data_IF_712357964796
#
_entry.id   IF_712357964796
#
_cell.length_a   1.000
_cell.length_b   1.000
_cell.length_c   1.000
_cell.angle_alpha   90.00
_cell.angle_beta   90.00
_cell.angle_gamma   90.00
#
_symmetry.space_group_name_H-M   'P 1'
#
loop_
_entity.id
_entity.type
_entity.pdbx_description
1 polymer ?
#
# COMPACT_ATOMS: atom_id res chain seq x y z
N UNK A 1 -3.54 5.05 -96.01
CA UNK A 1 -2.63 6.06 -95.09
C UNK A 1 -3.86 6.45 -94.22
N UNK A 2 -4.00 6.31 -92.76
CA UNK A 2 -4.85 6.62 -91.76
C UNK A 2 -4.96 8.47 -91.38
N UNK A 3 -6.12 8.85 -91.38
CA UNK A 3 -6.49 10.66 -91.25
C UNK A 3 -6.38 10.89 -90.25
N UNK A 4 -5.33 11.43 -89.93
CA UNK A 4 -5.31 12.09 -88.48
C UNK A 4 -6.35 13.41 -88.58
N UNK A 5 -7.51 12.88 -87.39
CA UNK A 5 -7.95 14.00 -87.28
C UNK A 5 -7.31 15.10 -86.19
N UNK A 6 -7.47 16.48 -86.57
CA UNK A 6 -6.91 17.13 -85.28
C UNK A 6 -7.43 17.04 -83.72
N UNK A 7 -6.91 17.62 -82.95
CA UNK A 7 -6.72 16.71 -81.80
C UNK A 7 -7.84 17.97 -81.28
N UNK A 8 -9.27 17.28 -80.81
CA UNK A 8 -10.36 18.29 -80.05
C UNK A 8 -9.12 18.91 -78.81
N UNK A 9 -8.98 19.58 -79.01
CA UNK A 9 -8.32 20.50 -77.41
C UNK A 9 -8.72 20.93 -76.61
N UNK A 10 -10.26 21.17 -76.53
CA UNK A 10 -11.16 21.35 -75.61
C UNK A 10 -11.59 20.48 -74.63
N UNK A 11 -11.55 18.71 -75.32
CA UNK A 11 -11.47 17.67 -74.55
C UNK A 11 -10.78 17.51 -73.78
N UNK A 12 -9.27 17.54 -74.50
CA UNK A 12 -7.93 17.72 -73.75
C UNK A 12 -7.81 18.86 -72.68
N UNK A 13 -8.34 19.80 -72.79
CA UNK A 13 -8.23 21.09 -71.49
C UNK A 13 -8.98 20.24 -70.08
N UNK A 14 -10.45 19.97 -70.54
CA UNK A 14 -11.30 19.26 -70.00
C UNK A 14 -10.77 18.08 -69.09
N UNK A 15 -10.14 17.33 -70.00
CA UNK A 15 -9.96 15.91 -69.56
C UNK A 15 -8.35 16.26 -68.17
N UNK A 16 -7.29 17.34 -68.30
CA UNK A 16 -6.88 17.72 -67.83
C UNK A 16 -6.99 18.55 -66.99
N UNK A 17 -8.08 19.24 -66.62
CA UNK A 17 -8.88 19.80 -65.51
C UNK A 17 -9.37 18.87 -64.31
N UNK A 18 -10.10 18.36 -65.23
CA UNK A 18 -10.39 16.83 -64.69
C UNK A 18 -9.70 16.16 -63.63
N UNK A 19 -8.58 15.99 -64.14
CA UNK A 19 -7.54 15.19 -63.56
C UNK A 19 -6.65 16.01 -62.87
N UNK A 20 -6.55 17.33 -62.92
CA UNK A 20 -5.80 17.98 -61.90
C UNK A 20 -6.72 18.34 -60.46
N UNK A 21 -8.19 18.39 -60.49
CA UNK A 21 -8.92 18.24 -59.39
C UNK A 21 -9.22 17.14 -58.53
N UNK A 22 -9.14 16.01 -59.22
CA UNK A 22 -8.80 14.27 -58.89
C UNK A 22 -7.80 14.57 -57.92
N UNK A 23 -6.74 15.07 -58.60
CA UNK A 23 -5.06 14.72 -57.89
C UNK A 23 -5.16 15.32 -56.57
N UNK A 24 -6.07 17.13 -56.93
CA UNK A 24 -6.05 17.75 -55.48
C UNK A 24 -6.79 17.24 -54.43
N UNK A 25 -8.42 16.74 -54.69
CA UNK A 25 -9.03 16.21 -53.93
C UNK A 25 -7.89 14.55 -53.40
N UNK A 26 -7.31 14.01 -54.28
CA UNK A 26 -6.31 12.92 -53.67
C UNK A 26 -5.63 13.51 -52.38
N UNK A 27 -4.40 14.85 -52.76
CA UNK A 27 -3.55 15.27 -52.19
C UNK A 27 -4.40 15.48 -50.98
N UNK A 28 -5.39 16.19 -50.89
CA UNK A 28 -6.12 16.37 -49.40
C UNK A 28 -6.69 15.58 -48.91
N UNK A 29 -7.39 14.40 -49.36
CA UNK A 29 -7.37 13.17 -48.91
C UNK A 29 -5.68 12.57 -47.83
N UNK A 30 -4.91 12.62 -48.61
CA UNK A 30 -3.85 12.35 -48.07
C UNK A 30 -3.73 13.15 -47.17
N UNK A 31 -3.02 13.80 -47.47
CA UNK A 31 -3.28 15.25 -45.61
C UNK A 31 -3.94 15.03 -44.83
N UNK A 32 -5.25 14.47 -45.16
CA UNK A 32 -6.47 14.77 -43.82
C UNK A 32 -5.98 13.07 -42.92
N UNK A 33 -5.41 12.34 -44.13
CA UNK A 33 -4.86 10.69 -43.85
C UNK A 33 -3.89 10.85 -42.77
N UNK A 34 -2.64 11.80 -43.34
CA UNK A 34 -1.60 11.72 -42.17
C UNK A 34 -1.90 12.70 -41.31
N UNK A 35 -2.64 13.74 -41.08
CA UNK A 35 -3.19 14.79 -39.83
C UNK A 35 -4.00 13.42 -38.86
N UNK A 36 -4.70 13.08 -39.76
CA UNK A 36 -5.66 11.99 -38.44
C UNK A 36 -4.55 10.84 -37.60
N UNK A 37 -3.62 10.31 -38.90
CA UNK A 37 -2.33 9.23 -37.96
C UNK A 37 -1.49 10.08 -37.47
N UNK A 38 -1.35 11.42 -37.35
CA UNK A 38 0.05 12.23 -36.61
C UNK A 38 -0.76 12.53 -35.08
N UNK A 39 -2.30 12.43 -34.87
CA UNK A 39 -3.16 13.18 -34.35
C UNK A 39 -3.33 11.65 -32.95
N UNK A 40 -3.76 10.16 -33.94
CA UNK A 40 -3.89 9.43 -33.39
C UNK A 40 -2.70 8.99 -33.10
N UNK A 41 -1.29 9.23 -33.31
CA UNK A 41 0.01 8.63 -32.80
C UNK A 41 0.24 9.85 -31.40
N UNK A 42 -0.22 10.64 -31.54
CA UNK A 42 0.20 11.54 -30.32
C UNK A 42 -0.75 11.37 -28.86
N UNK A 43 -1.89 11.25 -29.52
CA UNK A 43 -2.90 10.62 -28.51
C UNK A 43 -2.10 8.75 -27.52
N UNK A 44 -1.87 8.03 -28.60
CA UNK A 44 -1.16 6.49 -28.32
C UNK A 44 -0.20 7.04 -27.18
N UNK A 45 1.11 8.06 -27.83
CA UNK A 45 2.12 8.38 -26.99
C UNK A 45 1.56 9.00 -25.65
N UNK A 46 0.83 9.90 -25.36
CA UNK A 46 0.11 10.49 -24.03
C UNK A 46 0.09 9.41 -23.00
N UNK A 47 -1.18 8.49 -23.97
CA UNK A 47 -1.98 7.80 -23.14
C UNK A 47 -0.44 6.34 -22.48
N UNK A 48 0.29 6.46 -23.55
CA UNK A 48 1.63 5.34 -22.69
C UNK A 48 2.47 6.13 -21.97
N UNK A 49 2.67 7.29 -21.85
CA UNK A 49 3.28 8.49 -20.96
C UNK A 49 2.38 8.27 -19.62
N UNK A 50 1.47 8.74 -19.68
CA UNK A 50 0.02 8.79 -18.39
C UNK A 50 0.20 6.92 -17.90
N UNK A 51 0.25 6.18 -18.70
CA UNK A 51 0.16 4.86 -18.11
C UNK A 51 1.60 4.12 -17.25
N UNK A 52 2.73 4.62 -17.78
CA UNK A 52 4.41 4.79 -17.54
C UNK A 52 4.44 5.74 -16.40
N UNK A 53 3.44 6.84 -16.22
CA UNK A 53 3.91 7.65 -14.65
C UNK A 53 2.93 7.53 -13.80
N UNK A 54 1.60 6.64 -14.22
CA UNK A 54 1.09 5.62 -12.95
C UNK A 54 1.32 4.33 -12.65
N UNK A 55 2.52 3.65 -13.33
CA UNK A 55 2.57 2.26 -13.14
C UNK A 55 4.33 2.62 -12.57
N UNK A 56 4.94 3.85 -12.84
CA UNK A 56 5.77 3.94 -12.02
C UNK A 56 5.87 3.37 -10.24
N UNK A 57 7.28 3.48 -9.65
CA UNK A 57 7.21 3.29 -7.90
C UNK A 57 7.09 4.62 -7.83
N UNK A 58 6.72 4.77 -6.42
CA UNK A 58 6.18 5.92 -5.52
C UNK A 58 7.75 6.50 -5.37
N UNK A 59 7.86 7.71 -5.19
CA UNK A 59 8.90 8.19 -3.82
C UNK A 59 7.98 7.97 -2.57
N UNK A 60 9.31 8.20 -1.65
CA UNK A 60 8.50 8.32 -0.35
C UNK A 60 7.63 9.03 0.33
N UNK A 61 7.54 10.50 0.29
CA UNK A 61 6.86 11.02 0.11
C UNK A 61 4.66 10.76 -0.64
N UNK A 62 5.45 10.51 -2.34
CA UNK A 62 3.97 10.34 -2.88
C UNK A 62 3.38 9.22 -2.12
N UNK A 63 4.09 8.37 -1.99
CA UNK A 63 3.83 6.87 -1.54
C UNK A 63 2.95 7.29 -0.11
N UNK A 64 3.30 7.70 0.98
CA UNK A 64 2.91 7.81 2.42
C UNK A 64 1.33 8.93 2.14
N UNK A 65 1.54 9.64 0.98
CA UNK A 65 0.49 10.29 0.80
C UNK A 65 -0.70 9.64 0.41
N UNK A 66 -0.44 8.79 -0.69
CA UNK A 66 -0.97 8.09 -1.23
C UNK A 66 -1.40 6.85 -0.26
N UNK A 67 -0.95 6.23 0.48
CA UNK A 67 -1.49 5.34 1.43
C UNK A 67 -1.99 6.05 2.01
N UNK A 68 -2.37 7.04 2.78
CA UNK A 68 -2.96 7.88 3.75
C UNK A 68 -4.48 8.28 2.92
N UNK A 69 -4.25 8.82 1.88
CA UNK A 69 -5.37 8.79 0.97
C UNK A 69 -6.91 8.24 0.33
N UNK A 70 -5.90 6.85 0.19
CA UNK A 70 -6.09 5.64 -0.77
C UNK A 70 -6.85 4.47 0.01
N UNK A 71 -5.57 4.01 1.25
CA UNK A 71 -6.33 2.87 2.47
C UNK A 71 -6.40 3.57 3.32
N UNK A 72 -6.46 4.53 4.12
CA UNK A 72 -6.87 4.60 4.76
C UNK A 72 -8.12 5.75 5.22
N UNK A 73 -7.70 6.69 4.58
CA UNK A 73 -9.27 7.65 4.74
C UNK A 73 -10.20 6.86 4.17
N UNK A 74 -10.66 5.77 3.10
CA UNK A 74 -11.80 5.40 2.79
C UNK A 74 -12.03 4.23 4.11
N UNK A 75 -11.70 4.19 4.85
CA UNK A 75 -11.60 2.69 5.72
C UNK A 75 -12.85 3.24 6.48
N UNK A 76 -13.71 2.11 6.79
CA UNK A 76 -15.25 2.37 7.39
C UNK A 76 -15.05 0.98 8.49
N UNK A 77 -15.60 1.21 9.38
CA UNK A 77 -15.95 0.34 10.56
C UNK A 77 -17.93 0.31 10.27
N UNK A 78 -17.89 -1.41 10.45
CA UNK A 78 -19.54 -1.79 9.98
C UNK A 78 -20.42 -1.15 11.56
N UNK A 79 -21.07 -1.57 11.61
CA UNK A 79 -22.32 -1.10 12.75
C UNK A 79 -22.03 -2.58 13.44
N UNK A 80 -22.50 -2.26 14.77
CA UNK A 80 -22.23 -3.66 16.07
C UNK A 80 -23.36 -4.73 15.35
N UNK A 81 -24.59 -4.30 14.70
CA UNK A 81 -25.18 -4.92 14.97
C UNK A 81 -25.38 -6.05 13.41
N UNK A 82 -23.63 -5.84 12.83
CA UNK A 82 -23.66 -6.36 11.80
C UNK A 82 -22.52 -7.05 11.75
N UNK A 83 -21.81 -7.45 12.91
CA UNK A 83 -20.84 -7.24 13.60
C UNK A 83 -20.74 -8.41 14.04
N UNK A 84 -18.77 -8.99 13.77
CA UNK A 84 -18.93 -10.31 15.03
C UNK A 84 -19.36 -10.18 16.27
N UNK A 85 -20.16 -11.36 16.99
CA UNK A 85 -20.34 -10.95 18.42
C UNK A 85 -19.34 -11.96 19.31
N UNK A 86 -18.78 -11.27 20.20
CA UNK A 86 -18.28 -11.73 21.26
C UNK A 86 -17.52 -10.69 22.46
N UNK A 87 -17.04 -10.76 23.75
CA UNK A 87 -17.03 -9.75 24.37
C UNK A 87 -15.08 -10.12 24.48
N UNK A 88 -14.40 -8.93 24.72
CA UNK A 88 -12.89 -9.24 25.34
C UNK A 88 -13.10 -9.96 26.31
N UNK A 89 -12.65 -11.17 27.14
CA UNK A 89 -12.61 -11.43 27.95
C UNK A 89 -11.62 -10.30 29.18
N UNK A 90 -11.57 -10.88 30.01
CA UNK A 90 -10.81 -9.97 31.72
C UNK A 90 -9.45 -10.68 31.75
N UNK A 91 -8.62 -9.61 32.04
CA UNK A 91 -7.49 -10.03 31.52
C UNK A 91 -6.73 -11.79 32.77
N UNK A 92 -7.41 -12.37 33.32
CA UNK A 92 -6.79 -13.16 34.40
C UNK A 92 -5.95 -14.02 33.78
N UNK A 93 -4.91 -14.24 34.52
CA UNK A 93 -3.85 -15.05 34.21
C UNK A 93 -3.07 -14.42 33.33
N UNK A 94 -3.38 -13.11 32.67
CA UNK A 94 -2.66 -12.29 31.73
C UNK A 94 -1.09 -11.42 32.73
N UNK A 95 -0.06 -11.37 32.02
CA UNK A 95 0.58 -10.49 32.68
C UNK A 95 0.20 -9.06 32.04
N UNK A 96 -0.03 -8.10 32.88
CA UNK A 96 -0.92 -6.85 33.23
C UNK A 96 0.08 -5.64 33.43
N UNK A 97 0.32 -4.81 33.39
CA UNK A 97 1.07 -3.74 33.84
C UNK A 97 0.92 -3.45 35.22
N UNK A 98 1.71 -2.81 36.01
CA UNK A 98 1.53 -2.24 37.14
C UNK A 98 0.43 -1.03 37.17
N UNK A 99 0.99 0.15 36.42
CA UNK A 99 0.51 1.00 36.40
C UNK A 99 0.15 1.77 35.11
N UNK A 100 -0.78 2.34 34.44
CA UNK A 100 -1.15 3.03 33.39
C UNK A 100 -0.62 4.57 33.51
N UNK A 101 0.47 4.89 32.55
CA UNK A 101 0.42 6.85 32.41
C UNK A 101 0.70 6.74 31.35
N UNK A 102 0.66 7.98 30.82
CA UNK A 102 1.27 8.86 29.94
C UNK A 102 2.39 8.48 29.52
N UNK A 103 2.56 8.24 28.08
CA UNK A 103 3.74 8.27 27.60
C UNK A 103 4.31 9.92 26.86
N UNK A 104 4.60 10.51 27.91
CA UNK A 104 4.64 12.34 27.45
C UNK A 104 5.58 12.70 26.40
N UNK A 105 6.35 11.99 26.19
CA UNK A 105 7.65 12.14 25.06
C UNK A 105 7.39 11.57 23.45
N UNK A 106 6.36 10.88 23.86
CA UNK A 106 6.03 9.61 22.44
C UNK A 106 5.58 10.65 20.86
N UNK A 107 5.10 11.97 21.14
CA UNK A 107 5.06 12.40 19.80
C UNK A 107 6.51 13.27 19.01
N UNK A 108 7.17 13.59 20.03
CA UNK A 108 8.36 14.14 20.05
C UNK A 108 9.42 13.00 19.19
N UNK A 109 9.45 11.96 19.73
CA UNK A 109 10.30 10.69 19.90
C UNK A 109 9.77 10.13 18.08
N UNK A 110 8.19 10.46 17.95
CA UNK A 110 7.50 9.69 16.81
C UNK A 110 7.93 11.00 15.94
N UNK A 111 8.02 11.94 16.15
CA UNK A 111 8.43 12.94 14.90
C UNK A 111 10.09 12.65 14.51
N UNK A 112 10.65 12.63 15.48
CA UNK A 112 12.24 12.37 15.25
C UNK A 112 12.51 11.64 14.57
N UNK A 113 11.45 10.02 14.78
CA UNK A 113 12.40 8.82 13.96
C UNK A 113 11.60 9.78 12.20
N UNK A 114 10.20 9.46 12.20
CA UNK A 114 9.77 10.09 11.06
C UNK A 114 10.55 11.22 10.31
N UNK A 115 11.53 12.26 10.74
CA UNK A 115 12.41 13.41 9.95
C UNK A 115 13.29 12.72 9.75
N UNK A 116 13.84 11.60 10.86
CA UNK A 116 15.19 10.55 10.30
C UNK A 116 14.53 9.56 9.06
N UNK A 117 13.67 8.74 9.03
CA UNK A 117 13.32 8.31 8.35
C UNK A 117 13.39 9.19 6.26
N UNK A 118 12.65 10.09 7.05
CA UNK A 118 12.92 11.03 5.79
C UNK A 118 13.82 11.56 5.17
N UNK A 119 14.87 11.86 6.23
CA UNK A 119 15.97 12.53 5.24
C UNK A 119 16.89 11.02 4.52
N UNK A 120 16.68 10.16 4.89
CA UNK A 120 16.88 9.16 4.63
C UNK A 120 16.52 8.41 2.69
N UNK A 121 15.39 8.20 3.31
CA UNK A 121 14.52 8.24 1.97
C UNK A 121 14.12 9.35 1.15
N UNK A 122 14.24 10.27 1.37
CA UNK A 122 14.35 11.63 0.47
C UNK A 122 15.35 12.47 0.68
N UNK A 123 16.62 12.09 -0.10
CA UNK A 123 17.74 12.77 -0.22
C UNK A 123 17.93 14.27 -0.82
N UNK A 124 17.94 15.48 -0.33
CA UNK A 124 18.23 16.36 -0.89
C UNK A 124 19.37 16.66 -2.15
N UNK A 125 20.44 15.96 -2.19
CA UNK A 125 20.78 16.32 -3.04
C UNK A 125 21.03 14.76 -4.01
N UNK A 126 19.90 15.09 -5.13
CA UNK A 126 19.49 13.88 -6.49
C UNK A 126 18.43 13.61 -6.86
N UNK A 127 18.10 13.13 -7.19
CA UNK A 127 16.78 12.23 -8.02
C UNK A 127 16.01 11.61 -6.82
N UNK A 128 14.71 11.69 -6.89
CA UNK A 128 13.91 11.38 -5.74
C UNK A 128 13.82 9.86 -5.93
N UNK A 129 14.23 8.75 -4.84
CA UNK A 129 14.04 7.12 -5.30
C UNK A 129 12.43 7.09 -5.97
N UNK A 130 12.49 6.37 -6.82
CA UNK A 130 11.31 5.84 -6.69
C UNK A 130 11.33 4.52 -6.54
N UNK A 131 10.75 4.29 -5.24
CA UNK A 131 11.51 2.69 -4.63
C UNK A 131 10.12 2.13 -4.29
N UNK A 132 8.85 2.72 -3.95
CA UNK A 132 7.49 2.01 -3.61
C UNK A 132 6.53 2.01 -4.34
N UNK A 133 5.26 1.21 -3.60
CA UNK A 133 4.22 0.82 -4.57
C UNK A 133 3.51 1.63 -5.54
N UNK A 134 3.63 1.46 -6.96
CA UNK A 134 3.00 2.11 -7.91
C UNK A 134 1.31 2.75 -7.34
N UNK A 135 0.91 3.82 -7.68
CA UNK A 135 -0.06 4.35 -7.71
C UNK A 135 -1.41 3.33 -8.09
N UNK A 136 -1.23 2.78 -9.17
CA UNK A 136 -2.28 1.55 -10.06
C UNK A 136 -2.55 0.65 -8.87
N UNK A 137 -0.89 0.27 -7.79
CA UNK A 137 -1.05 -0.94 -6.97
C UNK A 137 -2.08 -0.52 -5.92
N UNK A 138 -1.53 0.53 -5.58
CA UNK A 138 -2.51 1.42 -3.98
C UNK A 138 -3.71 1.94 -4.22
N UNK A 139 -4.09 1.76 -5.56
CA UNK A 139 -5.64 2.15 -6.04
C UNK A 139 -6.72 0.83 -5.67
N UNK A 140 -5.97 0.06 -6.41
CA UNK A 140 -6.11 -1.48 -6.28
C UNK A 140 -6.90 -2.23 -4.57
N UNK A 141 -6.05 -2.06 -4.00
CA UNK A 141 -5.79 -1.84 -2.81
C UNK A 141 -6.85 -1.21 -1.94
N UNK A 142 -7.13 -0.17 -2.30
CA UNK A 142 -7.63 1.17 -1.96
C UNK A 142 -9.28 0.55 -2.19
N UNK A 143 -9.47 0.47 -3.39
CA UNK A 143 -10.76 -0.25 -4.05
C UNK A 143 -11.33 -1.52 -3.41
N UNK A 144 -10.28 -2.27 -3.10
CA UNK A 144 -10.80 -3.99 -2.40
C UNK A 144 -11.36 -3.15 -0.91
N UNK A 145 -10.54 -2.73 0.27
CA UNK A 145 -11.06 -2.22 1.34
C UNK A 145 -12.06 -1.54 1.47
N UNK A 146 -12.30 -0.76 0.49
CA UNK A 146 -13.48 0.44 0.70
C UNK A 146 -14.61 -0.59 0.56
N UNK A 147 -14.59 -1.70 -0.61
CA UNK A 147 -15.73 -2.46 -0.55
C UNK A 147 -16.30 -2.66 0.41
N UNK A 148 -15.94 -2.80 1.61
CA UNK A 148 -16.91 -3.68 2.45
C UNK A 148 -16.37 -3.34 4.13
N UNK A 149 -17.28 -2.61 5.25
CA UNK A 149 -16.71 -2.05 6.83
C UNK A 149 -15.89 -2.93 7.05
N UNK A 150 -15.06 -2.51 8.00
CA UNK A 150 -14.48 -3.87 9.07
C UNK A 150 -15.37 -4.32 9.97
N UNK A 151 -15.93 -5.55 9.88
CA UNK A 151 -16.41 -6.10 10.64
C UNK A 151 -16.57 -7.47 11.86
N UNK A 152 -14.93 -8.09 11.60
CA UNK A 152 -14.41 -8.68 12.09
C UNK A 152 -12.76 -8.87 12.48
N UNK A 153 -12.35 -9.34 13.24
CA UNK A 153 -11.30 -9.39 13.52
C UNK A 153 -10.45 -9.93 11.95
N UNK A 154 -11.03 -11.11 11.64
CA UNK A 154 -10.26 -11.55 10.40
C UNK A 154 -10.28 -10.33 9.33
N UNK A 155 -10.87 -9.08 9.20
CA UNK A 155 -11.19 -8.15 8.35
C UNK A 155 -10.18 -7.18 8.64
N UNK A 156 -10.27 -7.03 10.06
CA UNK A 156 -9.07 -5.93 10.23
C UNK A 156 -7.32 -6.74 9.80
N UNK A 157 -7.38 -7.58 10.51
CA UNK A 157 -6.14 -8.63 10.40
C UNK A 157 -5.87 -8.37 8.69
N UNK A 158 -6.58 -8.98 7.64
CA UNK A 158 -6.06 -8.63 6.50
C UNK A 158 -6.14 -7.13 5.74
N UNK A 159 -6.61 -6.24 7.01
CA UNK A 159 -5.98 -4.68 6.43
C UNK A 159 -4.70 -4.63 7.02
N UNK A 160 -4.77 -4.65 8.19
CA UNK A 160 -3.36 -4.42 8.86
C UNK A 160 -2.37 -4.97 7.93
N UNK A 161 -2.34 -6.66 7.62
CA UNK A 161 -1.48 -7.20 7.10
C UNK A 161 -1.13 -6.50 5.75
N UNK A 162 -1.96 -6.10 4.57
CA UNK A 162 -1.74 -5.54 3.51
C UNK A 162 -1.47 -3.87 3.28
N UNK A 163 -2.17 -3.51 4.04
CA UNK A 163 -1.74 -2.22 3.74
C UNK A 163 -1.08 -1.00 4.88
N UNK A 164 -0.28 -2.24 5.36
CA UNK A 164 0.19 -1.50 7.16
C UNK A 164 1.51 -2.69 7.08
N UNK A 165 2.01 -3.70 7.17
CA UNK A 165 2.75 -4.25 7.79
C UNK A 165 3.25 -4.77 6.43
N UNK A 166 2.99 -4.95 5.08
CA UNK A 166 3.90 -5.07 3.87
C UNK A 166 4.14 -3.86 3.89
N UNK A 167 3.91 -3.29 3.33
CA UNK A 167 4.60 -1.66 3.10
C UNK A 167 5.83 -1.47 4.11
N UNK A 168 5.33 -1.10 5.71
CA UNK A 168 6.07 -1.33 7.08
C UNK A 168 7.46 -1.89 6.44
N UNK A 169 7.36 -3.35 6.43
CA UNK A 169 8.65 -4.43 5.50
C UNK A 169 9.37 -3.41 4.34
N UNK A 170 8.64 -3.16 3.57
CA UNK A 170 9.05 -2.47 2.28
C UNK A 170 10.20 -1.60 2.79
N UNK A 171 9.48 -0.29 3.77
CA UNK A 171 10.01 0.32 4.27
C UNK A 171 11.43 0.32 4.86
N UNK A 172 11.46 -0.80 5.51
CA UNK A 172 12.22 -1.25 6.68
C UNK A 172 13.42 -1.69 5.82
N UNK A 173 13.11 -2.53 4.91
CA UNK A 173 14.12 -3.10 3.57
C UNK A 173 15.01 -2.10 2.62
N UNK A 174 14.30 -1.17 2.63
CA UNK A 174 15.08 0.10 1.95
C UNK A 174 15.76 0.53 2.70
N UNK A 175 15.33 0.99 3.96
CA UNK A 175 16.20 1.17 4.82
C UNK A 175 17.80 0.76 5.24
N UNK A 176 17.28 -0.47 5.28
CA UNK A 176 18.15 -1.49 5.97
C UNK A 176 19.80 -1.59 4.82
N UNK A 177 19.41 -0.92 3.17
CA UNK A 177 20.27 -0.87 2.63
C UNK A 177 21.41 -0.11 2.74
N UNK A 178 21.13 1.23 3.61
CA UNK A 178 21.53 1.90 4.01
C UNK A 178 22.61 1.97 5.07
N UNK A 179 23.79 1.97 5.70
CA UNK A 179 24.29 1.43 6.61
C UNK A 179 24.28 2.32 7.37
N UNK A 180 24.22 3.37 7.38
CA UNK A 180 23.95 4.90 8.14
C UNK A 180 22.63 4.40 9.26
N UNK A 181 21.25 4.22 8.32
CA UNK A 181 19.85 4.16 8.86
C UNK A 181 19.94 3.24 9.52
N UNK A 182 20.49 1.37 9.19
CA UNK A 182 20.54 0.57 9.46
C UNK A 182 21.21 0.39 11.07
N UNK A 183 21.96 1.07 11.00
CA UNK A 183 22.85 1.73 12.73
C UNK A 183 21.82 2.29 13.82
N UNK A 184 21.73 3.60 12.94
CA UNK A 184 20.44 4.73 13.70
C UNK A 184 19.21 3.54 14.20
N UNK A 185 18.70 3.21 13.40
CA UNK A 185 17.49 2.33 13.97
C UNK A 185 18.01 1.16 14.51
N UNK A 186 19.27 0.71 14.40
CA UNK A 186 19.29 -0.90 14.76
C UNK A 186 18.54 -1.53 14.05
N UNK A 187 18.28 -1.93 12.68
CA UNK A 187 17.55 -2.81 12.22
C UNK A 187 17.86 -3.96 11.92
N UNK A 188 19.39 -4.27 12.45
CA UNK A 188 19.76 -5.84 11.36
C UNK A 188 20.04 -6.15 10.12
N UNK A 189 19.20 -6.96 9.80
CA UNK A 189 18.39 -7.38 8.42
C UNK A 189 17.00 -7.54 7.81
N UNK A 190 16.57 -6.50 9.10
CA UNK A 190 15.03 -6.13 8.97
C UNK A 190 14.36 -6.37 10.22
N UNK A 191 12.95 -6.54 9.97
CA UNK A 191 11.44 -6.67 10.62
C UNK A 191 10.90 -7.95 9.83
N UNK A 192 9.84 -8.80 10.63
CA UNK A 192 9.04 -9.50 10.40
C UNK A 192 8.00 -9.78 11.13
N UNK A 193 6.93 -10.16 10.17
CA UNK A 193 5.83 -9.78 10.94
C UNK A 193 4.86 -11.74 10.63
N UNK A 194 5.39 -12.46 11.98
CA UNK A 194 4.56 -13.37 11.85
C UNK A 194 3.52 -13.83 12.72
N UNK A 195 2.57 -14.79 12.24
CA UNK A 195 0.93 -15.01 12.96
C UNK A 195 1.50 -16.35 13.10
N UNK A 196 2.40 -17.44 13.33
CA UNK A 196 2.46 -18.35 14.15
C UNK A 196 3.14 -18.19 15.29
N UNK A 197 2.48 -18.93 16.57
CA UNK A 197 2.68 -19.18 17.84
C UNK A 197 3.68 -19.99 18.18
N UNK A 198 4.34 -21.03 17.09
CA UNK A 198 5.13 -21.45 17.02
C UNK A 198 6.17 -20.91 17.01
N UNK A 199 6.49 -19.65 16.92
CA UNK A 199 7.55 -18.72 16.59
C UNK A 199 8.25 -17.71 18.11
N UNK A 200 7.50 -18.34 18.94
CA UNK A 200 7.57 -17.95 20.83
C UNK A 200 7.87 -19.49 21.20
N UNK A 201 8.10 -20.52 20.74
CA UNK A 201 8.38 -21.91 21.39
C UNK A 201 9.13 -22.95 21.22
N UNK A 202 10.74 -21.61 21.35
CA UNK A 202 11.67 -22.27 20.82
C UNK A 202 12.74 -22.51 22.45
N UNK A 203 11.48 -22.06 23.51
CA UNK A 203 12.30 -22.76 25.17
C UNK A 203 11.42 -23.73 25.43
N UNK A 204 10.74 -24.73 24.93
CA UNK A 204 9.84 -25.75 25.86
C UNK A 204 9.88 -27.37 24.87
N UNK A 205 10.32 -27.51 24.88
CA UNK A 205 10.61 -29.29 24.45
C UNK A 205 9.76 -29.65 25.58
N UNK A 206 8.00 -29.66 24.84
CA UNK A 206 7.16 -30.45 25.10
C UNK A 206 7.07 -31.84 24.28
N UNK A 207 7.71 -32.97 25.25
CA UNK A 207 7.56 -34.36 25.34
C UNK A 207 6.26 -34.39 24.83
N UNK A 208 6.78 -35.56 23.14
CA UNK A 208 5.88 -35.86 22.70
C UNK A 208 4.99 -36.93 22.94
N UNK A 209 4.59 -37.25 24.48
CA UNK A 209 3.43 -38.29 24.94
C UNK A 209 2.17 -38.09 25.71
N UNK A 210 1.56 -37.24 25.40
CA UNK A 210 -0.23 -36.60 25.74
C UNK A 210 -0.94 -36.64 24.87
N UNK A 211 -2.04 -37.57 24.58
CA UNK A 211 -2.86 -37.09 23.91
C UNK A 211 -3.45 -36.03 24.27
N UNK A 212 -4.23 -34.68 23.15
CA UNK A 212 -4.50 -34.01 22.61
C UNK A 212 -6.19 -33.79 23.61
N UNK A 213 -5.78 -33.04 25.00
CA UNK A 213 -7.08 -32.35 25.37
C UNK A 213 -6.69 -30.77 24.75
N UNK A 214 -8.20 -30.45 24.18
CA UNK A 214 -8.95 -29.85 23.87
C UNK A 214 -7.52 -28.24 24.10
N UNK A 215 -7.64 -27.84 22.67
CA UNK A 215 -6.29 -26.73 22.71
C UNK A 215 -7.43 -25.77 23.30
N UNK A 216 -7.35 -24.58 23.94
CA UNK A 216 -7.79 -23.22 24.30
C UNK A 216 -8.04 -22.51 22.77
N UNK A 217 -8.92 -21.88 22.78
CA UNK A 217 -8.56 -21.05 21.14
C UNK A 217 -7.55 -19.97 21.91
N UNK A 218 -6.21 -20.37 21.17
CA UNK A 218 -4.91 -19.40 21.48
C UNK A 218 -4.93 -18.22 20.55
N UNK A 219 -4.97 -16.91 21.02
CA UNK A 219 -5.36 -16.08 21.02
C UNK A 219 -4.40 -15.51 19.62
N UNK A 220 -4.81 -14.84 18.88
CA UNK A 220 -4.05 -14.61 17.60
C UNK A 220 -3.16 -13.34 17.71
N UNK A 221 -1.95 -13.66 18.12
CA UNK A 221 -1.07 -13.26 18.49
C UNK A 221 -0.03 -13.15 17.51
N UNK A 222 0.13 -11.76 17.11
CA UNK A 222 0.80 -11.58 15.96
C UNK A 222 2.13 -10.59 16.59
N UNK A 223 3.29 -11.24 15.79
CA UNK A 223 4.45 -11.24 16.49
C UNK A 223 5.17 -10.44 15.83
N UNK A 224 6.22 -9.16 15.99
CA UNK A 224 6.80 -8.50 15.03
C UNK A 224 8.60 -8.84 15.76
N UNK A 225 9.47 -9.64 14.55
CA UNK A 225 10.41 -9.58 15.25
C UNK A 225 11.32 -8.89 14.88
N UNK A 226 12.45 -8.14 15.14
CA UNK A 226 13.86 -8.54 14.25
C UNK A 226 14.39 -9.47 13.88
N UNK A 227 15.27 -9.11 12.99
CA UNK A 227 16.37 -10.55 11.85
C UNK A 227 17.42 -9.69 12.30
N UNK A 228 18.49 -10.80 13.16
CA UNK A 228 20.05 -10.36 12.69
C UNK A 228 20.66 -11.68 11.86
N UNK A 229 21.06 -12.25 11.32
CA UNK A 229 21.52 -13.24 10.90
C UNK A 229 20.56 -14.05 10.81
N UNK A 230 20.99 -15.34 11.71
CA UNK A 230 19.85 -16.43 11.91
C UNK A 230 19.22 -16.15 13.27
N UNK A 231 19.07 -15.01 14.21
CA UNK A 231 18.58 -14.90 15.06
C UNK A 231 17.54 -14.45 14.90
N UNK A 232 16.21 -14.27 15.34
CA UNK A 232 15.18 -13.86 15.58
C UNK A 232 15.18 -13.12 17.13
N UNK A 233 14.80 -12.00 17.21
CA UNK A 233 14.26 -11.22 18.60
C UNK A 233 12.55 -10.64 18.80
N UNK A 234 11.83 -11.27 19.19
CA UNK A 234 10.99 -10.29 19.44
C UNK A 234 10.88 -9.36 19.98
N UNK A 235 10.59 -8.07 19.26
CA UNK A 235 10.50 -6.82 19.42
C UNK A 235 9.08 -6.36 20.40
N UNK A 236 7.81 -7.00 19.90
CA UNK A 236 6.33 -6.48 19.86
C UNK A 236 5.83 -7.57 20.16
N UNK A 237 4.62 -7.94 20.54
CA UNK A 237 2.92 -8.63 20.25
C UNK A 237 1.77 -7.44 19.88
N UNK A 238 1.11 -8.30 18.93
CA UNK A 238 -0.20 -7.33 18.75
C UNK A 238 -1.32 -8.70 18.44
N UNK A 239 -2.56 -7.81 19.16
CA UNK A 239 -3.69 -8.75 18.81
C UNK A 239 -4.87 -7.88 18.75
N UNK A 240 -4.59 -7.89 17.37
CA UNK A 240 -6.39 -7.26 16.75
C UNK A 240 -7.75 -6.97 17.52
N UNK A 241 -8.54 -6.31 17.36
CA UNK A 241 -9.48 -5.99 17.69
C UNK A 241 -10.42 -4.86 17.05
N UNK A 242 -11.60 -5.45 16.57
CA UNK A 242 -11.62 -4.80 15.27
C UNK A 242 -12.76 -3.39 16.18
N UNK A 243 -13.30 -2.35 15.62
CA UNK A 243 -13.60 -1.28 15.91
C UNK A 243 -14.81 -1.16 16.74
N UNK A 244 -16.11 -2.38 16.17
CA UNK A 244 -17.18 -2.50 17.39
C UNK A 244 -16.59 -3.05 18.37
N UNK A 245 -15.79 -3.78 19.13
CA UNK A 245 -15.15 -4.35 20.52
C UNK A 245 -14.65 -3.35 21.15
N UNK A 246 -13.75 -2.49 20.51
CA UNK A 246 -13.35 -1.37 21.43
C UNK A 246 -13.74 -0.14 20.97
N UNK A 247 -14.82 0.57 21.06
CA UNK A 247 -14.86 1.94 20.61
C UNK A 247 -14.12 3.16 21.26
N UNK A 248 -13.99 3.86 20.08
CA UNK A 248 -13.15 5.47 21.09
C UNK A 248 -13.78 6.12 22.28
N UNK A 249 -14.93 5.90 22.86
CA UNK A 249 -15.64 6.02 24.19
C UNK A 249 -14.81 4.83 25.05
N UNK A 250 -14.82 3.97 24.53
CA UNK A 250 -13.79 2.94 25.34
C UNK A 250 -12.46 2.98 25.83
N UNK A 251 -11.90 3.94 24.80
CA UNK A 251 -10.18 3.95 24.55
C UNK A 251 -10.40 5.08 25.18
N UNK A 252 -11.06 6.27 25.19
CA UNK A 252 -10.99 7.50 26.20
C UNK A 252 -11.84 7.30 27.59
N UNK A 253 -12.07 6.41 27.74
CA UNK A 253 -12.34 6.16 29.77
C UNK A 253 -11.33 5.08 29.89
N UNK A 254 -11.10 3.85 29.34
CA UNK A 254 -10.03 3.28 29.82
C UNK A 254 -8.30 3.70 29.49
N UNK A 255 -8.04 4.51 28.44
CA UNK A 255 -6.40 4.89 28.23
C UNK A 255 -6.19 6.13 29.36
N UNK A 256 -6.32 6.02 30.68
CA UNK A 256 -5.98 6.88 32.04
C UNK A 256 -5.22 6.69 32.49
N UNK A 257 -4.19 7.27 33.32
CA UNK A 257 -3.71 7.24 34.86
C UNK A 257 -4.08 6.19 35.49
N UNK A 258 -3.87 5.09 35.73
CA UNK A 258 -4.32 4.01 36.84
C UNK A 258 -3.25 2.89 37.36
N UNK A 259 -3.85 2.86 38.77
CA UNK A 259 -3.22 1.55 39.21
C UNK A 259 -3.68 0.69 38.75
N UNK A 260 -3.48 -0.23 37.84
CA UNK A 260 -4.01 -1.25 36.66
C UNK A 260 -4.56 -2.46 37.12
N UNK A 261 -3.67 -2.61 38.33
CA UNK A 261 -3.80 -4.14 39.15
C UNK A 261 -5.25 -3.74 40.23
N UNK A 262 -5.13 -2.86 40.37
CA UNK A 262 -6.40 -2.62 41.46
C UNK A 262 -7.32 -1.82 40.75
N UNK A 263 -7.63 -1.76 39.63
CA UNK A 263 -8.84 -1.19 38.89
C UNK A 263 -9.29 -2.15 37.41
N UNK A 264 -8.67 -3.52 37.21
CA UNK A 264 -8.42 -3.89 36.20
C UNK A 264 -8.57 -5.13 36.63
N UNK A 265 -7.62 -5.50 36.82
CA UNK A 265 -7.70 -7.19 37.89
C UNK A 265 -8.00 -7.32 38.86
#
# INVERSE_FOLDING_TARGET
>A
MSGNSPPNYKALFLKAEEERKRAEEERKRAEERERQAEERQRQAEERERQQRERNRPTTFPEFIRLCHDLLWRPLRAQTPSRSTTGKIPAPIGKHCPLRLRPWTDCEDKQREIYESVCRYLQPTEGDARELFTSLVALEDHGRRFARRPISSEQDLETYERLAVEDHVHDIVAELCKIPEAREEFRLGNGIWFDNHPNALDDDNEVDASQPSTTKPSKPDQFCIYQRDGNRRTLLTTVEYKPPHKLSAANLRLGLRPMDFWREVV
#
